data_IF_580426499327
#
_entry.id   IF_580426499327
#
_cell.length_a   1.000
_cell.length_b   1.000
_cell.length_c   1.000
_cell.angle_alpha   90.00
_cell.angle_beta   90.00
_cell.angle_gamma   90.00
#
_symmetry.space_group_name_H-M   'P 1'
#
loop_
_entity.id
_entity.type
_entity.pdbx_description
1 polymer ?
#
# COMPACT_ATOMS: atom_id res chain seq x y z
N UNK A 1 -1.16 -11.53 -12.51
CA UNK A 1 -1.94 -12.64 -11.35
C UNK A 1 -2.38 -11.69 -10.28
N UNK A 2 -3.58 -11.99 -9.61
CA UNK A 2 -4.79 -10.75 -9.05
C UNK A 2 -5.70 -12.08 -8.33
N UNK A 3 -5.40 -11.71 -7.14
CA UNK A 3 -4.50 -11.47 -6.04
C UNK A 3 -3.48 -13.13 -5.82
N UNK A 4 -2.25 -12.92 -5.99
CA UNK A 4 -1.20 -13.87 -6.22
C UNK A 4 -1.64 -14.94 -4.62
N UNK A 5 -1.77 -14.91 -3.61
CA UNK A 5 -2.24 -15.64 -2.26
C UNK A 5 -3.20 -16.07 -2.60
N UNK A 6 -3.72 -16.05 -3.41
CA UNK A 6 -5.43 -16.53 -3.91
C UNK A 6 -4.97 -18.06 -4.82
N UNK A 7 -3.68 -18.16 -5.49
CA UNK A 7 -3.33 -19.55 -6.06
C UNK A 7 -3.52 -20.28 -5.22
N UNK A 8 -4.04 -21.50 -5.80
CA UNK A 8 -4.01 -22.94 -5.42
C UNK A 8 -2.31 -23.47 -4.65
N UNK A 9 -2.40 -24.08 -3.36
CA UNK A 9 -1.25 -24.13 -2.47
C UNK A 9 -1.10 -25.63 -2.67
N UNK A 10 0.11 -27.04 -3.35
CA UNK A 10 0.22 -28.03 -3.10
C UNK A 10 0.28 -28.09 -1.70
N UNK A 11 -0.40 -29.30 -1.41
CA UNK A 11 -0.85 -29.72 0.15
C UNK A 11 0.37 -30.52 0.55
N UNK A 12 1.64 -31.03 0.29
CA UNK A 12 2.68 -31.27 0.88
C UNK A 12 4.08 -30.60 0.37
N UNK A 13 3.52 -29.64 0.23
CA UNK A 13 4.72 -28.00 0.25
C UNK A 13 4.70 -27.29 1.05
N UNK A 14 5.40 -26.56 2.27
CA UNK A 14 5.51 -25.70 3.19
C UNK A 14 5.18 -24.44 2.20
N UNK A 15 4.14 -23.58 2.37
CA UNK A 15 3.70 -22.55 1.19
C UNK A 15 4.58 -21.59 1.51
N UNK A 16 6.07 -21.37 2.17
CA UNK A 16 6.60 -20.42 2.32
C UNK A 16 7.70 -20.57 1.14
N UNK A 17 7.91 -21.93 0.71
CA UNK A 17 8.69 -22.81 -0.16
C UNK A 17 8.11 -22.80 -1.37
N UNK A 18 6.93 -22.54 -1.03
CA UNK A 18 6.06 -22.89 -2.67
C UNK A 18 6.32 -21.23 -3.35
N UNK A 19 5.71 -20.36 -2.67
CA UNK A 19 5.69 -19.34 -2.88
C UNK A 19 7.25 -18.76 -3.76
N UNK A 20 8.36 -19.36 -2.84
CA UNK A 20 9.39 -18.56 -3.22
C UNK A 20 9.80 -19.53 -4.48
N UNK A 21 9.72 -20.61 -4.76
CA UNK A 21 9.76 -21.42 -6.13
C UNK A 21 9.02 -20.95 -7.71
N UNK A 22 7.57 -20.32 -6.78
CA UNK A 22 6.78 -19.61 -8.29
C UNK A 22 7.17 -18.61 -8.46
N UNK A 23 7.56 -17.70 -7.26
CA UNK A 23 8.41 -16.05 -7.74
C UNK A 23 9.67 -16.62 -8.54
N UNK A 24 10.24 -17.49 -8.23
CA UNK A 24 11.11 -17.82 -9.17
C UNK A 24 11.25 -18.23 -10.45
N UNK A 25 10.05 -19.12 -10.60
CA UNK A 25 9.71 -19.62 -12.11
C UNK A 25 9.47 -18.34 -12.86
N UNK A 26 8.25 -17.57 -12.36
CA UNK A 26 7.95 -16.16 -13.17
C UNK A 26 9.40 -15.43 -13.14
N UNK A 27 10.40 -15.13 -12.53
CA UNK A 27 11.12 -14.36 -12.89
C UNK A 27 12.20 -15.00 -13.66
N UNK A 28 12.15 -16.28 -14.09
CA UNK A 28 12.88 -17.07 -15.25
C UNK A 28 11.69 -17.08 -16.36
N UNK A 29 10.77 -17.52 -16.11
CA UNK A 29 9.52 -16.56 -17.27
C UNK A 29 9.59 -15.37 -18.15
N UNK A 30 9.77 -14.24 -17.07
CA UNK A 30 9.57 -12.91 -17.61
C UNK A 30 10.98 -12.54 -18.11
N UNK A 31 12.29 -13.05 -17.82
CA UNK A 31 13.81 -12.85 -18.70
C UNK A 31 13.42 -13.72 -20.03
N UNK A 32 13.21 -14.88 -19.81
CA UNK A 32 12.88 -15.92 -21.06
C UNK A 32 12.03 -15.31 -22.19
N UNK A 33 10.87 -14.51 -21.99
CA UNK A 33 9.66 -14.00 -22.65
C UNK A 33 10.29 -12.70 -23.07
N UNK A 34 10.95 -11.63 -22.29
CA UNK A 34 11.33 -10.59 -22.53
C UNK A 34 9.81 -9.72 -21.80
N UNK A 35 9.25 -10.03 -20.98
CA UNK A 35 7.88 -9.82 -20.48
C UNK A 35 7.85 -9.28 -19.25
N UNK A 36 7.52 -8.35 -18.51
CA UNK A 36 7.10 -7.48 -16.87
C UNK A 36 6.15 -7.97 -16.69
N UNK A 37 5.66 -8.95 -15.65
CA UNK A 37 4.79 -9.45 -14.71
C UNK A 37 4.61 -8.63 -13.36
N UNK A 38 3.45 -8.18 -13.32
CA UNK A 38 3.10 -7.88 -12.34
C UNK A 38 2.41 -8.58 -11.31
N UNK A 39 2.44 -8.72 -10.42
CA UNK A 39 1.54 -9.36 -9.26
C UNK A 39 1.30 -8.70 -8.41
N UNK A 40 0.07 -8.80 -7.63
CA UNK A 40 -0.57 -8.01 -6.55
C UNK A 40 -0.85 -8.87 -5.87
N UNK A 41 -0.78 -8.50 -4.51
CA UNK A 41 -0.77 -9.03 -3.08
C UNK A 41 -1.61 -8.37 -1.81
N UNK A 42 -2.65 -8.95 -1.49
CA UNK A 42 -3.03 -8.69 -0.44
C UNK A 42 -2.20 -8.64 0.86
N UNK A 43 -2.09 -7.59 1.95
CA UNK A 43 -1.53 -7.52 2.77
C UNK A 43 -2.42 -7.62 4.04
N UNK A 44 -1.56 -8.37 4.64
CA UNK A 44 -2.66 -8.68 6.27
C UNK A 44 -2.42 -8.12 7.42
N UNK A 45 -3.45 -8.21 8.29
CA UNK A 45 -4.37 -7.25 8.79
C UNK A 45 -3.19 -6.41 9.30
N UNK A 46 -2.84 -5.01 9.10
CA UNK A 46 -1.88 -4.10 9.51
C UNK A 46 -2.30 -3.03 10.64
N UNK A 47 -1.68 -3.37 11.58
CA UNK A 47 -2.19 -2.83 13.36
C UNK A 47 -2.20 -1.57 13.05
N UNK A 48 -3.21 -0.97 13.62
CA UNK A 48 -3.58 0.93 14.05
C UNK A 48 -2.82 0.96 14.84
N UNK A 49 -2.74 1.88 15.32
CA UNK A 49 -1.93 2.70 16.32
C UNK A 49 -3.32 4.02 16.72
N UNK A 50 -3.19 4.14 17.53
CA UNK A 50 -3.82 5.24 18.39
C UNK A 50 -2.31 6.53 18.49
N UNK A 51 -3.19 7.58 17.60
CA UNK A 51 -2.59 9.29 17.47
C UNK A 51 -3.34 9.89 18.46
N UNK A 52 -3.01 10.96 18.53
CA UNK A 52 -3.31 12.37 19.02
C UNK A 52 -3.00 13.71 17.66
N UNK A 53 -4.32 14.08 17.24
CA UNK A 53 -3.92 15.59 16.71
C UNK A 53 -3.53 16.68 17.38
N UNK A 54 -3.35 17.82 16.49
CA UNK A 54 -3.26 18.88 17.27
C UNK A 54 -4.39 19.51 18.41
N UNK A 55 -5.87 19.29 18.27
CA UNK A 55 -7.02 19.48 18.96
C UNK A 55 -7.02 18.14 20.40
N UNK A 56 -5.85 17.44 20.24
CA UNK A 56 -5.63 16.50 21.38
C UNK A 56 -6.98 15.27 21.34
N UNK A 57 -7.83 15.32 19.70
CA UNK A 57 -8.92 14.22 19.70
C UNK A 57 -8.23 13.01 18.85
N UNK A 58 -8.14 12.00 19.86
CA UNK A 58 -7.43 10.13 19.43
C UNK A 58 -7.74 9.89 18.13
N UNK A 59 -7.74 9.20 17.04
CA UNK A 59 -8.23 8.58 16.59
C UNK A 59 -6.89 7.16 15.88
N UNK A 60 -7.39 6.62 15.44
CA UNK A 60 -6.47 5.43 15.20
C UNK A 60 -5.95 5.60 13.57
N UNK A 61 -4.51 5.25 13.54
CA UNK A 61 -3.64 5.31 12.24
C UNK A 61 -3.50 4.08 12.05
N UNK A 62 -3.74 3.57 10.34
CA UNK A 62 -3.27 2.45 9.90
C UNK A 62 -2.31 2.94 9.06
N UNK A 63 -0.95 2.54 9.23
CA UNK A 63 -0.44 3.30 8.09
C UNK A 63 0.04 2.55 6.77
N UNK A 64 0.71 3.01 5.58
CA UNK A 64 1.23 2.29 4.45
C UNK A 64 1.61 0.49 4.77
N UNK A 65 1.09 -0.22 4.52
CA UNK A 65 1.62 -1.58 4.40
C UNK A 65 2.84 -1.56 4.59
N UNK A 66 3.70 -2.31 4.89
CA UNK A 66 5.23 -2.58 4.79
C UNK A 66 5.47 -4.35 3.76
N UNK A 67 6.45 -4.08 3.66
CA UNK A 67 6.91 -5.70 2.75
C UNK A 67 7.13 -6.34 4.06
N UNK A 68 7.04 -6.39 5.02
CA UNK A 68 6.78 -7.09 6.25
C UNK A 68 5.73 -7.44 6.52
N UNK A 69 4.79 -6.90 6.23
CA UNK A 69 2.70 -6.96 6.28
C UNK A 69 2.47 -7.50 5.57
N UNK A 70 2.83 -8.19 4.58
CA UNK A 70 2.44 -8.88 3.50
C UNK A 70 2.54 -10.00 4.00
N UNK A 71 1.52 -10.59 3.10
CA UNK A 71 1.54 -12.28 3.33
C UNK A 71 2.72 -12.92 2.32
N UNK A 72 3.40 -13.68 3.86
CA UNK A 72 4.93 -14.23 2.86
C UNK A 72 6.22 -12.97 2.27
N UNK A 73 5.88 -11.63 3.22
CA UNK A 73 6.70 -10.38 2.94
C UNK A 73 8.08 -10.80 2.26
N UNK A 74 8.96 -11.37 3.03
CA UNK A 74 10.14 -11.47 2.86
C UNK A 74 10.56 -11.80 1.75
N UNK A 75 9.66 -13.49 1.33
CA UNK A 75 10.07 -13.50 -0.12
C UNK A 75 10.21 -12.68 -1.24
N UNK A 76 8.78 -11.56 -1.37
CA UNK A 76 8.43 -10.63 -1.81
C UNK A 76 9.64 -9.71 -2.08
N UNK A 77 10.34 -9.49 -0.70
CA UNK A 77 11.04 -8.23 -0.90
C UNK A 77 13.02 -8.79 -0.84
N UNK A 78 12.96 -9.84 -1.22
CA UNK A 78 14.03 -11.12 -1.80
C UNK A 78 14.03 -10.84 -3.13
N UNK A 79 12.93 -11.59 -3.96
CA UNK A 79 12.42 -11.76 -5.62
C UNK A 79 12.26 -10.67 -5.94
N UNK A 80 11.29 -9.67 -5.77
CA UNK A 80 11.18 -8.60 -6.50
C UNK A 80 11.92 -7.76 -7.23
N UNK A 81 11.94 -7.38 -8.55
CA UNK A 81 13.00 -5.92 -8.55
C UNK A 81 12.27 -4.73 -8.18
N UNK A 82 10.54 -4.76 -8.36
CA UNK A 82 10.27 -3.57 -7.77
C UNK A 82 8.94 -4.03 -6.62
N UNK A 83 8.94 -2.80 -5.20
CA UNK A 83 7.95 -3.00 -4.27
C UNK A 83 6.76 -2.00 -4.73
N UNK A 84 6.18 -1.77 -4.92
CA UNK A 84 4.73 -0.71 -4.85
C UNK A 84 3.32 -1.05 -4.15
N UNK A 85 3.74 -0.36 -3.38
CA UNK A 85 2.16 -0.31 -2.49
C UNK A 85 1.45 0.97 -2.68
N UNK A 86 0.31 0.31 -2.92
CA UNK A 86 -1.23 1.58 -3.18
C UNK A 86 -1.36 1.43 -1.70
N UNK A 87 -1.61 2.74 -1.39
CA UNK A 87 -2.51 2.67 -0.08
C UNK A 87 -3.60 4.05 -0.03
N UNK A 88 -4.49 3.74 0.30
CA UNK A 88 -5.69 4.45 0.52
C UNK A 88 -5.75 4.67 1.90
N UNK A 89 -5.86 5.99 2.31
CA UNK A 89 -5.93 6.33 3.82
C UNK A 89 -7.84 6.02 4.11
N UNK A 90 -7.91 5.30 4.85
CA UNK A 90 -9.53 4.94 5.46
C UNK A 90 -10.17 6.15 6.78
N UNK A 91 -10.84 6.64 6.23
CA UNK A 91 -11.51 7.87 7.06
C UNK A 91 -11.99 7.03 8.49
N UNK A 92 -11.09 7.01 9.59
CA UNK A 92 -11.72 6.05 10.62
C UNK A 92 -11.01 7.88 11.57
N UNK A 93 -12.27 7.78 12.80
CA UNK A 93 -11.77 8.69 14.12
C UNK A 93 -11.95 7.54 14.95
N UNK A 94 -11.66 7.31 16.39
CA UNK A 94 -12.03 6.60 17.08
C UNK A 94 -12.23 7.54 18.48
N UNK A 95 -13.21 7.69 19.73
CA UNK A 95 -13.23 7.93 20.78
C UNK A 95 -12.82 7.01 21.61
N UNK A 96 -11.88 7.01 22.66
CA UNK A 96 -11.76 6.51 23.62
C UNK A 96 -12.69 6.53 25.06
N UNK A 97 -13.39 5.36 25.19
CA UNK A 97 -14.52 5.51 26.34
C UNK A 97 -13.32 5.73 27.69
N UNK A 98 -14.01 5.97 28.46
CA UNK A 98 -13.25 6.43 30.01
C UNK A 98 -12.99 4.77 30.40
N UNK A 99 -13.72 3.28 30.35
CA UNK A 99 -13.74 2.43 30.41
C UNK A 99 -11.92 1.73 29.65
N UNK A 100 -11.83 2.45 28.45
CA UNK A 100 -10.78 1.85 27.42
C UNK A 100 -11.43 1.26 26.37
N UNK A 101 -12.83 1.15 26.03
CA UNK A 101 -13.41 0.87 24.99
C UNK A 101 -13.35 1.60 23.92
N UNK A 102 -13.42 1.45 22.46
CA UNK A 102 -13.08 2.23 21.40
C UNK A 102 -14.06 1.98 20.42
N UNK A 103 -14.91 3.68 20.73
CA UNK A 103 -15.40 3.39 19.64
C UNK A 103 -15.04 4.55 18.22
N UNK A 104 -15.38 3.84 17.11
CA UNK A 104 -15.00 3.94 15.61
C UNK A 104 -16.40 4.82 15.25
N UNK A 105 -15.84 6.36 14.92
CA UNK A 105 -16.97 7.44 14.68
C UNK A 105 -15.71 8.15 13.83
N UNK A 106 -15.61 8.43 12.43
CA UNK A 106 -15.52 9.85 11.72
C UNK A 106 -14.37 10.04 11.07
N UNK A 107 -13.95 10.23 10.37
CA UNK A 107 -12.43 11.12 9.38
C UNK A 107 -11.89 10.91 10.06
N UNK A 108 -10.37 10.66 9.35
CA UNK A 108 -9.07 10.25 9.91
C UNK A 108 -8.86 11.70 9.06
N UNK A 109 -7.95 12.41 10.33
CA UNK A 109 -7.31 13.82 10.56
C UNK A 109 -6.42 13.76 9.05
N UNK A 110 -5.63 12.77 8.29
CA UNK A 110 -4.86 12.88 7.39
C UNK A 110 -5.76 13.42 6.04
N UNK A 111 -7.21 12.93 5.88
CA UNK A 111 -7.72 13.34 5.17
C UNK A 111 -8.10 14.78 4.99
N UNK A 112 -8.52 15.16 6.66
CA UNK A 112 -8.68 16.68 6.75
C UNK A 112 -7.48 17.56 6.15
N UNK A 113 -6.42 17.17 6.62
CA UNK A 113 -5.56 17.61 5.85
C UNK A 113 -4.88 18.18 4.75
N UNK A 114 -5.78 17.09 3.90
CA UNK A 114 -5.49 17.25 2.55
C UNK A 114 -6.49 17.76 2.12
N UNK A 115 -7.39 17.95 2.27
CA UNK A 115 -8.95 18.71 2.63
C UNK A 115 -9.65 18.35 0.98
N UNK A 116 -9.36 17.10 0.53
CA UNK A 116 -9.69 16.37 -0.43
C UNK A 116 -10.26 14.56 -0.01
N UNK A 117 -11.10 14.66 1.10
CA UNK A 117 -11.69 13.52 1.70
C UNK A 117 -11.03 12.13 0.86
N UNK A 118 -11.75 11.18 1.23
CA UNK A 118 -11.15 9.86 0.63
C UNK A 118 -10.73 9.98 -0.99
N UNK A 119 -10.60 10.65 -1.68
CA UNK A 119 -10.06 10.76 -2.53
C UNK A 119 -8.54 10.70 -3.20
N UNK A 120 -7.85 10.90 -2.33
CA UNK A 120 -5.81 10.98 -2.14
C UNK A 120 -5.56 9.26 -1.81
N UNK A 121 -4.79 8.71 -2.87
CA UNK A 121 -4.15 7.72 -2.33
C UNK A 121 -2.29 7.69 -2.63
N UNK A 122 -1.98 6.97 -2.02
CA UNK A 122 -0.34 6.94 -1.61
C UNK A 122 0.01 6.14 -2.17
N UNK A 123 0.98 6.22 -3.45
CA UNK A 123 1.51 5.13 -4.05
C UNK A 123 3.11 5.61 -3.39
N UNK A 124 3.37 4.19 -3.10
CA UNK A 124 5.35 4.21 -2.49
C UNK A 124 5.68 3.20 -3.16
N UNK A 125 6.89 3.72 -3.54
CA UNK A 125 7.82 2.53 -4.25
C UNK A 125 8.98 2.11 -3.07
N UNK A 126 8.67 0.82 -2.52
CA UNK A 126 9.24 0.74 -1.21
C UNK A 126 11.05 -0.12 -1.83
N UNK A 127 10.91 -0.76 -3.11
CA UNK A 127 12.19 -1.03 -3.69
C UNK A 127 12.15 -0.91 -4.80
N UNK A 128 13.44 -0.92 -5.30
CA UNK A 128 13.88 -0.90 -6.63
C UNK A 128 15.28 -1.51 -7.26
N UNK A 129 15.06 -2.09 -8.01
CA UNK A 129 16.40 -2.71 -8.41
C UNK A 129 16.87 -2.49 -10.24
N UNK A 130 18.03 -2.40 -10.35
CA UNK A 130 19.03 -2.41 -9.78
C UNK A 130 19.18 -1.00 -8.90
N UNK A 131 19.66 -0.99 -8.05
CA UNK A 131 20.71 0.17 -7.90
C UNK A 131 20.57 1.52 -7.79
N UNK A 132 19.89 2.16 -8.42
CA UNK A 132 20.70 3.69 -9.23
C UNK A 132 19.77 4.02 -10.40
N UNK A 133 18.74 2.73 -10.78
CA UNK A 133 17.53 2.73 -11.55
C UNK A 133 16.53 3.14 -11.08
N UNK A 134 15.76 3.18 -10.17
CA UNK A 134 14.91 3.93 -9.48
C UNK A 134 14.86 4.52 -8.18
N UNK A 135 14.32 5.63 -7.89
CA UNK A 135 14.10 6.24 -6.34
C UNK A 135 13.18 5.63 -5.78
N UNK A 136 13.33 5.08 -4.39
CA UNK A 136 12.55 4.64 -3.52
C UNK A 136 11.69 5.95 -3.17
N UNK A 137 10.66 5.94 -2.68
CA UNK A 137 9.95 7.39 -2.37
C UNK A 137 8.31 7.06 -2.57
N UNK A 138 7.90 8.38 -2.49
CA UNK A 138 6.43 8.31 -2.24
C UNK A 138 5.62 9.04 -3.46
N UNK A 139 4.46 8.87 -3.75
CA UNK A 139 3.77 9.90 -4.25
C UNK A 139 2.23 10.17 -4.08
N UNK A 140 1.60 11.16 -4.06
CA UNK A 140 0.09 11.39 -3.02
C UNK A 140 -0.37 11.68 -4.60
N UNK A 141 -1.28 11.05 -4.63
CA UNK A 141 -2.58 10.91 -5.85
C UNK A 141 -3.75 11.41 -5.35
N UNK A 142 -4.25 12.56 -5.95
CA UNK A 142 -5.46 12.81 -5.61
C UNK A 142 -6.50 12.22 -6.98
N UNK A 143 -7.77 11.76 -6.99
CA UNK A 143 -8.76 11.74 -7.57
C UNK A 143 -9.70 12.77 -7.83
N UNK A 144 -9.90 13.52 -9.31
CA UNK A 144 -11.13 14.55 -9.52
C UNK A 144 -12.05 13.82 -10.13
N UNK A 145 -13.34 13.47 -9.01
CA UNK A 145 -14.19 12.93 -9.57
C UNK A 145 -15.29 13.28 -10.84
N UNK A 146 -15.39 14.67 -11.25
CA UNK A 146 -15.74 15.49 -12.37
C UNK A 146 -14.91 15.00 -13.27
N UNK A 147 -13.43 15.38 -13.52
CA UNK A 147 -13.02 15.16 -14.67
C UNK A 147 -12.07 13.29 -14.74
N UNK A 148 -12.71 12.41 -13.36
CA UNK A 148 -12.50 11.09 -13.20
C UNK A 148 -11.20 10.68 -13.51
N UNK A 149 -10.29 11.65 -12.89
CA UNK A 149 -8.41 11.60 -13.53
C UNK A 149 -8.00 11.86 -11.97
N UNK A 150 -6.98 10.97 -12.17
CA UNK A 150 -6.07 11.37 -11.39
C UNK A 150 -5.01 12.52 -11.25
N UNK A 151 -4.72 13.29 -9.87
CA UNK A 151 -3.77 14.93 -10.20
C UNK A 151 -2.89 14.67 -9.00
N UNK A 152 -1.30 14.92 -9.22
CA UNK A 152 -0.69 15.97 -8.18
C UNK A 152 -0.46 16.78 -7.72
N UNK A 153 -0.74 17.44 -6.73
CA UNK A 153 -0.39 18.96 -6.15
C UNK A 153 1.35 19.14 -6.44
N UNK A 154 1.49 20.62 -7.15
CA UNK A 154 3.08 20.76 -6.84
C UNK A 154 3.51 21.90 -5.48
N UNK A 155 4.37 22.41 -5.15
CA UNK A 155 4.60 23.03 -3.99
C UNK A 155 3.70 24.69 -4.20
N UNK A 156 3.44 24.70 -5.35
CA UNK A 156 2.43 25.81 -5.19
C UNK A 156 0.95 26.15 -5.51
N UNK A 157 0.75 24.88 -5.25
CA UNK A 157 -0.81 23.98 -5.07
C UNK A 157 -1.78 23.76 -6.25
N UNK A 158 -0.84 23.76 -8.18
CA UNK A 158 -1.33 23.59 -8.77
C UNK A 158 -1.50 22.25 -9.12
N UNK A 159 -2.70 22.02 -9.82
CA UNK A 159 -2.75 20.48 -10.36
C UNK A 159 -1.90 20.16 -11.52
N UNK A 160 -1.35 18.87 -11.48
CA UNK A 160 -1.21 18.50 -12.49
C UNK A 160 -2.04 17.11 -13.06
N UNK A 161 -2.35 16.98 -14.06
CA UNK A 161 -3.38 15.79 -14.29
C UNK A 161 -2.40 14.18 -14.85
N UNK A 162 -2.55 13.36 -14.68
CA UNK A 162 -2.24 12.13 -15.57
C UNK A 162 -2.96 12.41 -16.61
N UNK A 163 -1.51 12.05 -17.56
CA UNK A 163 -2.27 11.88 -19.38
C UNK A 163 -2.91 10.84 -19.77
#
# INVERSE_FOLDING_TARGET
IDPFNEMDTEEDKPIHKQVRDDLETLIVYGKQTNKTIILTNHTNDVKGWIRKDLSNQSYMYYPPARPEDWAFGQQWFRKAYQLITVYRPQPQTIEIMADGEVDVSVAHPYNHAMNNGNNMSLIKVQKSKPKGIGKIGEVHLFFDVIKQRYYTIDENQNKHYAD
#
